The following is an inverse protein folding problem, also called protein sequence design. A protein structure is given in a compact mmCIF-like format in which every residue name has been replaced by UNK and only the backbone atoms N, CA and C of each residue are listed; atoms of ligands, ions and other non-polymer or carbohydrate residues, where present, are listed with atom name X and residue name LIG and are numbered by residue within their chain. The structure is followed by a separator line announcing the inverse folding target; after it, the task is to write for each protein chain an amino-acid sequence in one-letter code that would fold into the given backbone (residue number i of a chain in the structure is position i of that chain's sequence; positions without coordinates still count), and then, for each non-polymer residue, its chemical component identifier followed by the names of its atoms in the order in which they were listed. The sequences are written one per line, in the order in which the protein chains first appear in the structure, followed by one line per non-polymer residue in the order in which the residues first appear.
data_IF_448289970965
#
_entry.id   IF_448289970965
#
_cell.length_a   1.000
_cell.length_b   1.000
_cell.length_c   1.000
_cell.angle_alpha   90.00
_cell.angle_beta   90.00
_cell.angle_gamma   90.00
#
_symmetry.space_group_name_H-M   'P 1'
#
loop_
_entity.id
_entity.type
_entity.pdbx_description
1 polymer ?
#
# COMPACT_ATOMS: atom_id res chain seq x y z
N UNK A 1 30.11 -10.53 -7.13
CA UNK A 1 29.77 -9.46 -6.15
C UNK A 1 27.95 -9.05 -6.34
N UNK A 2 27.74 -9.15 -4.77
CA UNK A 2 26.58 -9.16 -4.27
C UNK A 2 25.80 -7.71 -5.13
N UNK A 3 24.05 -7.55 -5.54
CA UNK A 3 23.67 -6.30 -5.72
C UNK A 3 23.57 -5.09 -4.77
N UNK A 4 24.27 -4.37 -4.60
CA UNK A 4 24.20 -3.26 -3.03
C UNK A 4 22.55 -3.14 -2.93
N UNK A 5 21.71 -3.09 -4.04
CA UNK A 5 20.44 -2.96 -3.53
C UNK A 5 19.55 -4.03 -2.55
N UNK A 6 20.06 -4.75 -3.08
CA UNK A 6 19.35 -6.39 -1.95
C UNK A 6 20.23 -6.23 -0.75
N UNK A 7 21.14 -5.69 -0.65
CA UNK A 7 21.49 -5.19 0.78
C UNK A 7 21.05 -4.04 1.65
N UNK A 8 20.92 -3.30 0.76
CA UNK A 8 20.00 -1.79 1.39
C UNK A 8 18.36 -2.69 1.73
N UNK A 9 18.13 -3.56 0.85
CA UNK A 9 16.92 -4.08 0.96
C UNK A 9 16.50 -4.98 2.19
N UNK A 10 17.20 -5.89 2.56
CA UNK A 10 17.65 -6.69 3.53
C UNK A 10 17.95 -5.58 4.84
N UNK A 11 19.12 -4.67 4.72
CA UNK A 11 18.82 -4.03 5.78
C UNK A 11 18.19 -2.98 6.16
N UNK A 12 16.87 -2.51 5.54
CA UNK A 12 16.06 -1.88 5.33
C UNK A 12 14.27 -2.90 5.72
N UNK A 13 14.24 -4.13 5.63
CA UNK A 13 13.19 -5.16 6.02
C UNK A 13 13.33 -4.79 7.26
N UNK A 14 11.77 -5.05 7.66
CA UNK A 14 11.49 -5.20 9.36
C UNK A 14 11.12 -6.36 9.46
N UNK A 15 11.42 -7.01 10.07
CA UNK A 15 11.49 -8.84 10.87
C UNK A 15 10.97 -8.56 12.55
N UNK A 16 10.58 -9.65 12.66
CA UNK A 16 10.54 -9.78 14.38
C UNK A 16 11.63 -9.76 15.21
N UNK A 17 12.72 -9.66 14.69
CA UNK A 17 14.24 -9.79 15.37
C UNK A 17 15.01 -7.70 15.56
N UNK A 18 14.41 -6.91 14.25
CA UNK A 18 14.49 -5.36 14.59
C UNK A 18 13.39 -4.49 14.31
N UNK A 19 12.26 -5.26 14.65
CA UNK A 19 11.02 -4.03 14.45
C UNK A 19 10.76 -3.23 15.83
N UNK A 20 11.75 -4.15 17.09
CA UNK A 20 11.43 -3.30 18.17
C UNK A 20 12.91 -2.53 18.44
N UNK A 21 13.90 -2.13 18.21
CA UNK A 21 14.50 -0.85 18.18
C UNK A 21 13.79 0.00 16.73
N UNK A 22 13.60 -0.58 15.68
CA UNK A 22 13.07 0.48 15.06
C UNK A 22 11.77 1.02 15.46
N UNK A 23 10.95 0.53 16.39
CA UNK A 23 10.03 1.37 17.00
C UNK A 23 10.48 2.19 18.05
N UNK A 24 11.52 2.24 18.60
CA UNK A 24 12.21 2.68 19.53
C UNK A 24 12.85 3.82 19.25
N UNK A 25 13.30 4.13 17.56
CA UNK A 25 14.01 4.63 16.98
C UNK A 25 12.68 6.30 16.66
N UNK A 26 11.60 5.33 16.29
CA UNK A 26 10.44 5.90 15.35
C UNK A 26 9.87 7.12 16.93
N UNK A 27 9.81 6.08 18.40
CA UNK A 27 9.10 7.03 19.63
C UNK A 27 10.50 7.92 20.15
N UNK A 28 11.36 7.84 19.69
CA UNK A 28 12.12 9.15 20.07
C UNK A 28 12.47 10.41 19.22
N UNK A 29 11.60 10.15 18.35
CA UNK A 29 11.79 10.81 17.08
C UNK A 29 11.32 12.32 17.46
N UNK A 30 11.53 13.66 17.89
CA UNK A 30 10.53 14.74 18.36
C UNK A 30 10.18 15.89 17.04
N UNK A 31 8.90 15.23 16.98
CA UNK A 31 7.83 15.84 15.64
C UNK A 31 8.33 17.96 15.46
N UNK A 32 8.75 18.22 16.37
CA UNK A 32 9.45 19.76 16.50
C UNK A 32 10.96 19.87 15.54
N UNK A 33 11.44 19.01 15.26
CA UNK A 33 12.49 19.02 14.41
C UNK A 33 12.23 19.03 13.32
N UNK A 34 11.21 19.47 12.09
CA UNK A 34 10.55 19.34 10.91
C UNK A 34 11.19 20.05 10.11
N UNK A 35 11.86 20.89 10.65
CA UNK A 35 12.31 22.34 9.55
C UNK A 35 14.16 21.95 8.88
N UNK A 36 13.29 21.02 8.08
CA UNK A 36 14.91 21.61 6.80
C UNK A 36 13.49 21.52 5.56
N UNK A 37 13.16 22.98 5.91
CA UNK A 37 12.87 23.69 4.92
C UNK A 37 13.71 23.83 3.70
N UNK A 38 14.12 23.77 2.25
CA UNK A 38 14.68 24.53 1.59
C UNK A 38 14.57 26.29 1.64
N UNK A 39 15.17 26.97 1.82
CA UNK A 39 15.62 28.58 2.14
C UNK A 39 15.89 29.03 0.78
N UNK A 40 15.41 29.86 -0.16
CA UNK A 40 15.90 30.55 -1.44
C UNK A 40 15.44 31.89 -1.01
N UNK A 41 16.24 32.54 -1.63
CA UNK A 41 16.68 34.23 -1.00
C UNK A 41 15.34 34.88 -1.67
N UNK A 42 14.52 34.27 -2.83
CA UNK A 42 13.13 35.23 -3.20
C UNK A 42 11.86 34.09 -2.01
N UNK A 43 11.04 35.29 -2.03
CA UNK A 43 9.80 34.74 -1.53
C UNK A 43 8.97 34.21 -3.26
N UNK A 44 8.54 33.22 -2.67
CA UNK A 44 7.66 31.94 -3.68
C UNK A 44 6.30 33.02 -4.27
N UNK A 45 6.25 33.16 -5.84
CA UNK A 45 5.19 33.74 -6.63
C UNK A 45 3.77 32.70 -5.95
N UNK A 46 2.84 33.30 -5.04
CA UNK A 46 1.55 32.47 -5.17
C UNK A 46 0.80 32.86 -6.25
N UNK A 47 0.27 31.39 -6.40
CA UNK A 47 -0.96 31.40 -7.26
C UNK A 47 -2.38 31.02 -6.80
N UNK A 48 -3.12 31.84 -7.48
CA UNK A 48 -4.84 31.31 -7.54
C UNK A 48 -4.90 30.45 -8.29
N UNK A 49 -5.40 28.97 -7.25
CA UNK A 49 -5.90 28.07 -8.38
C UNK A 49 -7.30 28.02 -8.08
N UNK A 50 -7.86 27.93 -10.00
CA UNK A 50 -9.30 27.07 -9.84
C UNK A 50 -9.40 26.12 -9.33
N UNK A 51 -10.65 25.77 -8.65
CA UNK A 51 -10.92 24.51 -7.98
C UNK A 51 -11.27 23.45 -9.11
N UNK A 52 -10.16 22.23 -9.08
CA UNK A 52 -10.73 21.09 -9.96
C UNK A 52 -11.68 20.00 -8.73
N UNK A 53 -12.70 19.08 -9.44
CA UNK A 53 -12.49 17.81 -9.03
C UNK A 53 -11.77 16.86 -8.73
N UNK A 54 -10.24 17.37 -8.92
CA UNK A 54 -9.31 16.40 -8.61
C UNK A 54 -8.58 17.22 -7.46
N UNK A 55 -8.55 18.41 -7.48
CA UNK A 55 -7.92 19.62 -6.30
C UNK A 55 -9.19 18.99 -4.67
N UNK A 56 -10.21 19.22 -5.03
CA UNK A 56 -11.68 18.34 -4.20
C UNK A 56 -11.17 17.04 -3.65
N UNK A 57 -11.07 16.31 -4.42
CA UNK A 57 -10.57 14.76 -3.95
C UNK A 57 -9.06 14.70 -2.91
N UNK A 58 -8.01 15.50 -3.69
CA UNK A 58 -6.72 15.43 -2.72
C UNK A 58 -6.76 16.32 -1.36
N UNK A 59 -7.70 17.36 -0.95
CA UNK A 59 -8.02 17.22 0.15
C UNK A 59 -9.01 16.97 1.08
N UNK A 60 -9.48 15.91 0.24
CA UNK A 60 -10.61 14.68 1.13
C UNK A 60 -9.67 13.34 1.62
N UNK A 61 -8.48 13.03 0.93
CA UNK A 61 -7.66 12.25 1.16
C UNK A 61 -7.05 12.43 2.88
N UNK A 62 -7.32 11.48 3.35
CA UNK A 62 -6.59 11.40 4.51
C UNK A 62 -6.34 9.82 5.21
N UNK A 63 -5.03 9.68 6.18
CA UNK A 63 -4.67 8.55 6.48
C UNK A 63 -6.01 8.19 8.18
N UNK A 64 -6.58 7.31 7.87
CA UNK A 64 -7.76 7.09 9.17
C UNK A 64 -7.42 5.62 9.22
N UNK A 65 -7.08 5.81 11.09
CA UNK A 65 -6.92 4.33 11.80
C UNK A 65 -8.00 3.92 12.39
N UNK A 66 -8.48 4.63 12.28
CA UNK A 66 -10.46 4.18 12.97
C UNK A 66 -11.56 4.06 12.24
N UNK A 67 -11.81 2.38 12.24
CA UNK A 67 -13.17 1.82 11.25
C UNK A 67 -14.43 1.76 12.25
N UNK A 68 -15.09 1.20 11.41
CA UNK A 68 -16.46 0.85 11.64
C UNK A 68 -16.15 -0.69 12.46
N UNK A 69 -17.65 -1.14 13.07
CA UNK A 69 -17.63 -2.91 13.51
C UNK A 69 -17.84 -3.61 12.19
N UNK A 70 -18.26 -2.90 11.14
CA UNK A 70 -18.72 -4.02 9.99
C UNK A 70 -17.52 -3.86 9.12
N UNK A 71 -17.64 -5.52 8.44
CA UNK A 71 -16.38 -5.64 7.44
C UNK A 71 -17.32 -4.92 6.29
N UNK A 72 -16.44 -4.76 5.37
CA UNK A 72 -16.80 -4.66 3.75
C UNK A 72 -16.60 -5.69 3.16
N UNK A 73 -17.80 -5.78 1.93
CA UNK A 73 -18.05 -6.62 1.24
C UNK A 73 -16.74 -7.08 -0.14
N UNK A 74 -16.81 -7.88 -0.63
CA UNK A 74 -15.64 -7.97 -1.77
C UNK A 74 -15.89 -7.06 -2.64
N UNK A 75 -16.90 -6.62 -2.88
CA UNK A 75 -17.21 -5.68 -3.89
C UNK A 75 -17.15 -3.97 -3.43
N UNK A 76 -17.11 -3.84 -2.59
CA UNK A 76 -16.36 -2.48 -1.73
C UNK A 76 -14.99 -2.59 -1.66
N UNK A 77 -14.17 -3.89 -1.53
CA UNK A 77 -13.15 -4.31 -1.66
C UNK A 77 -12.52 -3.70 -3.20
N UNK A 78 -13.39 -4.73 -4.04
CA UNK A 78 -13.16 -4.12 -5.46
C UNK A 78 -13.05 -2.52 -5.64
N UNK A 79 -14.22 -2.13 -5.55
CA UNK A 79 -14.30 -0.48 -5.94
C UNK A 79 -13.06 0.38 -5.35
N UNK A 80 -11.87 0.21 -4.53
CA UNK A 80 -10.81 0.35 -4.05
C UNK A 80 -9.81 -0.30 -5.27
N UNK A 81 -9.41 -1.29 -5.12
CA UNK A 81 -9.02 -2.18 -6.45
C UNK A 81 -8.84 -1.42 -8.07
N UNK A 82 -9.85 -1.29 -8.52
CA UNK A 82 -10.18 -0.68 -9.55
C UNK A 82 -9.43 0.62 -10.10
N UNK A 83 -9.26 1.38 -8.97
CA UNK A 83 -8.06 1.99 -9.14
C UNK A 83 -7.02 1.85 -9.72
N UNK A 84 -6.38 0.37 -10.06
CA UNK A 84 -5.38 -0.10 -10.23
C UNK A 84 -5.66 -0.75 -11.93
N UNK A 85 -6.95 -1.09 -12.31
CA UNK A 85 -7.10 -1.39 -13.14
C UNK A 85 -6.08 -1.14 -14.61
N UNK A 86 -6.25 -2.04 -15.71
CA UNK A 86 -5.94 -1.55 -16.76
C UNK A 86 -7.14 -0.80 -17.51
N UNK A 87 -6.97 -0.13 -18.56
CA UNK A 87 -7.77 0.53 -19.36
C UNK A 87 -8.62 0.39 -20.25
N UNK A 88 -10.13 0.20 -19.82
CA UNK A 88 -11.47 -0.59 -21.03
C UNK A 88 -11.03 -0.94 -22.64
N UNK A 89 -10.04 -0.02 -22.87
CA UNK A 89 -9.75 0.36 -24.16
C UNK A 89 -8.15 0.00 -24.64
N UNK A 90 -7.90 -0.45 -23.54
CA UNK A 90 -5.59 -0.38 -23.64
C UNK A 90 -5.39 -1.06 -22.66
N UNK A 91 -5.82 -2.35 -22.78
CA UNK A 91 -5.12 -3.41 -21.82
C UNK A 91 -3.96 -3.54 -21.17
N UNK A 92 -2.87 -2.84 -22.07
CA UNK A 92 -1.53 -2.78 -21.95
C UNK A 92 -1.31 -1.60 -20.93
N UNK A 93 -2.04 -0.73 -20.76
CA UNK A 93 -1.60 0.82 -19.83
C UNK A 93 -2.47 0.25 -18.66
N UNK A 94 -1.96 0.26 -17.11
CA UNK A 94 -2.68 1.07 -16.28
C UNK A 94 -3.12 2.38 -16.18
N UNK A 95 -4.19 2.43 -15.02
CA UNK A 95 -4.40 4.27 -14.20
C UNK A 95 -3.46 4.69 -13.55
N UNK A 96 -2.06 3.71 -13.79
CA UNK A 96 -0.96 4.79 -13.35
C UNK A 96 0.44 4.11 -13.91
N UNK A 97 1.35 5.26 -13.77
CA UNK A 97 2.25 5.40 -14.53
C UNK A 97 3.23 4.08 -14.23
N UNK A 98 3.91 3.36 -15.08
CA UNK A 98 5.28 2.56 -15.09
C UNK A 98 6.09 2.53 -16.09
N UNK A 99 7.06 2.55 -15.40
CA UNK A 99 8.43 2.48 -16.54
C UNK A 99 8.39 1.85 -17.67
N UNK A 100 8.79 1.98 -18.88
CA UNK A 100 8.33 1.30 -19.85
C UNK A 100 7.17 -0.11 -19.56
N UNK A 101 6.58 0.58 -18.78
CA UNK A 101 4.93 -0.29 -18.97
C UNK A 101 5.33 -2.18 -18.39
N UNK A 102 6.48 -1.74 -17.85
CA UNK A 102 6.85 -3.05 -16.92
C UNK A 102 5.66 -3.64 -16.21
N UNK A 103 5.03 -2.68 -14.99
CA UNK A 103 4.32 -3.25 -14.33
C UNK A 103 4.32 -4.46 -13.14
N UNK A 104 5.85 -3.52 -12.24
CA UNK A 104 6.77 -4.70 -11.83
C UNK A 104 6.21 -5.00 -10.38
N UNK A 105 5.31 -4.09 -10.17
CA UNK A 105 4.54 -4.09 -8.92
C UNK A 105 2.96 -5.05 -8.72
N UNK A 106 2.89 -6.40 -8.34
CA UNK A 106 1.70 -6.77 -8.14
C UNK A 106 0.84 -6.48 -6.46
N UNK A 107 -0.52 -6.95 -6.84
CA UNK A 107 -1.47 -6.14 -5.85
C UNK A 107 -2.10 -7.66 -5.05
N UNK A 108 -1.83 -8.07 -3.94
CA UNK A 108 -2.18 -8.76 -3.15
C UNK A 108 -3.26 -7.72 -1.65
N UNK A 109 -4.06 -9.26 -1.19
CA UNK A 109 -4.94 -8.40 -0.44
C UNK A 109 -5.19 -9.65 0.86
N UNK A 110 -5.41 -9.40 1.58
CA UNK A 110 -5.44 -9.84 2.68
C UNK A 110 -6.75 -9.22 3.37
N UNK A 111 -7.89 -10.13 2.70
CA UNK A 111 -9.41 -9.64 3.15
C UNK A 111 -9.93 -10.72 4.38
N UNK A 112 -10.66 -9.74 5.85
CA UNK A 112 -11.52 -10.48 6.49
C UNK A 112 -12.47 -10.11 6.06
N UNK A 113 -13.38 -11.23 7.26
CA UNK A 113 -14.75 -11.92 6.60
C UNK A 113 -15.06 -11.69 8.64
N UNK A 114 -16.69 -11.73 8.99
CA UNK A 114 -17.08 -12.16 10.01
C UNK A 114 -16.59 -13.13 11.00
N UNK A 115 -16.30 -14.28 10.16
CA UNK A 115 -15.95 -15.64 10.68
C UNK A 115 -14.45 -15.66 10.17
N UNK A 116 -13.87 -16.57 10.52
CA UNK A 116 -12.25 -16.85 10.31
C UNK A 116 -12.09 -17.33 9.06
N UNK A 117 -12.87 -18.81 8.67
CA UNK A 117 -13.11 -19.19 7.69
C UNK A 117 -13.48 -18.32 6.29
N UNK A 118 -14.10 -16.92 6.75
CA UNK A 118 -14.12 -15.86 5.06
C UNK A 118 -13.00 -15.47 5.11
N UNK A 119 -11.88 -15.53 5.70
CA UNK A 119 -10.21 -14.56 6.09
C UNK A 119 -10.00 -15.58 4.27
N UNK A 120 -9.40 -14.31 3.30
CA UNK A 120 -8.66 -15.32 1.89
C UNK A 120 -7.62 -14.30 2.01
N UNK A 121 -6.42 -14.67 1.17
CA UNK A 121 -4.93 -14.10 0.52
C UNK A 121 -6.06 -14.10 -0.79
N UNK A 122 -5.98 -13.26 -1.13
CA UNK A 122 -6.06 -12.87 -2.95
C UNK A 122 -5.40 -12.29 -3.77
N UNK A 123 -5.23 -12.32 -5.11
CA UNK A 123 -4.12 -11.99 -5.66
C UNK A 123 -5.55 -11.03 -6.76
N UNK A 124 -5.10 -9.68 -7.01
CA UNK A 124 -5.75 -8.68 -8.13
C UNK A 124 -5.51 -9.02 -9.58
N UNK A 125 -5.73 -9.16 -10.66
CA UNK A 125 -5.48 -9.47 -11.58
C UNK A 125 -5.95 -7.79 -12.45
N UNK A 126 -5.12 -6.88 -12.14
CA UNK A 126 -5.51 -5.58 -13.22
C UNK A 126 -6.00 -5.65 -14.33
N UNK A 127 -5.18 -6.80 -14.85
CA UNK A 127 -5.94 -6.81 -16.69
C UNK A 127 -7.34 -7.18 -16.65
N UNK A 128 -7.80 -7.69 -15.97
CA UNK A 128 -9.31 -8.87 -15.97
C UNK A 128 -9.77 -7.82 -14.73
N UNK A 129 -9.30 -6.92 -14.15
CA UNK A 129 -10.12 -6.42 -12.88
C UNK A 129 -10.83 -7.44 -12.19
N UNK A 130 -9.47 -8.15 -11.60
CA UNK A 130 -10.60 -9.49 -10.90
C UNK A 130 -9.61 -9.55 -9.80
N UNK A 131 -10.46 -10.68 -8.93
CA UNK A 131 -9.58 -10.84 -7.96
C UNK A 131 -9.40 -12.53 -7.91
N UNK A 132 -8.16 -13.47 -7.67
CA UNK A 132 -7.95 -14.55 -7.96
C UNK A 132 -8.12 -15.12 -6.12
N UNK A 133 -8.51 -16.10 -5.62
CA UNK A 133 -8.11 -17.14 -4.22
C UNK A 133 -6.84 -17.84 -4.25
N UNK A 134 -5.95 -17.18 -3.79
CA UNK A 134 -4.77 -18.34 -3.24
C UNK A 134 -4.69 -18.91 -2.25
N UNK A 135 -5.40 -18.31 -1.08
CA UNK A 135 -5.43 -19.35 -0.01
C UNK A 135 -6.26 -18.47 0.87
N UNK A 136 -6.77 -19.57 2.65
CA UNK A 136 -6.82 -18.57 3.63
C UNK A 136 -5.98 -18.36 4.33
N UNK A 137 -6.45 -17.26 5.42
CA UNK A 137 -5.67 -16.90 6.42
C UNK A 137 -6.20 -17.21 7.59
N UNK A 138 -5.13 -17.22 8.78
CA UNK A 138 -6.49 -17.13 10.41
C UNK A 138 -5.54 -15.70 10.92
N UNK A 139 -5.13 -14.76 10.58
CA UNK A 139 -5.48 -13.29 11.16
C UNK A 139 -5.94 -12.82 11.59
N UNK A 140 -6.23 -12.55 12.92
CA UNK A 140 -6.85 -11.59 14.00
C UNK A 140 -6.51 -10.22 13.75
N UNK A 141 -7.11 -9.42 14.10
CA UNK A 141 -6.90 -7.98 14.69
C UNK A 141 -5.34 -7.71 15.28
N UNK A 142 -5.15 -8.36 16.37
CA UNK A 142 -4.08 -8.00 17.31
C UNK A 142 -2.78 -8.55 16.34
N UNK A 143 -3.08 -9.65 15.78
CA UNK A 143 -1.80 -10.28 14.51
C UNK A 143 -1.20 -9.29 13.57
N UNK A 144 -2.48 -8.85 13.24
CA UNK A 144 -2.16 -7.65 11.96
C UNK A 144 -1.90 -6.33 12.66
N UNK A 145 -1.93 -6.27 13.82
CA UNK A 145 -1.41 -4.62 14.34
C UNK A 145 -0.05 -4.98 14.27
N UNK A 146 0.47 -5.88 14.99
CA UNK A 146 1.97 -7.06 15.07
C UNK A 146 2.64 -6.54 13.47
N UNK A 147 1.52 -7.09 12.86
CA UNK A 147 2.73 -7.54 11.44
C UNK A 147 2.45 -6.12 10.55
N UNK A 148 2.01 -5.02 10.77
CA UNK A 148 1.78 -4.00 10.28
C UNK A 148 2.76 -2.88 11.47
N UNK A 149 3.11 -3.24 12.49
CA UNK A 149 3.16 -2.26 13.49
C UNK A 149 2.73 -1.23 13.68
N UNK A 150 1.48 -1.13 13.50
CA UNK A 150 0.32 0.43 13.69
C UNK A 150 -0.69 -0.24 14.41
N UNK A 151 -1.23 0.59 15.36
CA UNK A 151 -2.59 0.59 15.92
C UNK A 151 -3.81 1.34 15.45
N UNK A 152 -4.47 0.41 15.52
CA UNK A 152 -5.92 0.43 14.61
C UNK A 152 -7.05 0.52 16.04
N UNK A 153 -8.32 1.78 15.56
CA UNK A 153 -9.57 0.88 16.41
C UNK A 153 -10.62 0.63 15.24
N UNK A 154 -11.67 -0.38 15.92
CA UNK A 154 -12.75 -1.31 15.00
C UNK A 154 -12.08 -2.09 14.22
N UNK A 155 -12.75 -2.16 12.91
CA UNK A 155 -12.63 -3.63 12.37
C UNK A 155 -12.04 -3.46 10.61
N UNK A 156 -10.44 -3.84 10.61
CA UNK A 156 -10.47 -3.80 9.33
C UNK A 156 -10.87 -4.88 8.35
N UNK A 157 -10.78 -4.36 7.23
CA UNK A 157 -11.26 -5.25 6.23
C UNK A 157 -10.56 -5.85 5.15
N UNK A 158 -9.70 -5.46 4.83
CA UNK A 158 -8.61 -5.94 4.32
C UNK A 158 -7.05 -4.93 4.55
N UNK A 159 -6.20 -5.87 4.19
CA UNK A 159 -4.96 -4.88 4.09
C UNK A 159 -4.71 -5.32 2.90
N UNK A 160 -4.56 -4.32 1.64
CA UNK A 160 -3.96 -4.41 0.56
C UNK A 160 -2.10 -4.16 0.68
N UNK A 161 -1.62 -5.30 0.06
CA UNK A 161 0.15 -5.54 -0.22
C UNK A 161 0.24 -5.06 -1.77
N UNK A 162 2.06 -4.21 -2.05
CA UNK A 162 2.19 -3.97 -2.77
C UNK A 162 3.64 -4.62 -3.19
N UNK A 163 3.96 -5.61 -3.84
CA UNK A 163 4.92 -6.58 -4.20
C UNK A 163 5.71 -6.26 -5.17
N UNK A 164 6.83 -5.91 -5.26
CA UNK A 164 7.47 -5.74 -6.74
C UNK A 164 8.70 -7.15 -6.83
N UNK A 165 8.66 -7.12 -8.15
CA UNK A 165 9.20 -8.06 -8.53
C UNK A 165 10.69 -7.63 -9.46
N UNK A 166 11.53 -7.56 -9.03
CA UNK A 166 12.34 -6.81 -9.56
C UNK A 166 13.18 -6.86 -11.17
N UNK A 167 12.95 -8.70 -11.51
CA UNK A 167 13.29 -9.16 -12.32
C UNK A 167 12.51 -8.46 -13.76
N UNK A 168 11.02 -7.97 -13.66
CA UNK A 168 10.11 -7.54 -14.61
C UNK A 168 10.79 -6.05 -14.76
N UNK A 169 11.98 -5.51 -14.07
CA UNK A 169 11.94 -3.92 -14.41
C UNK A 169 13.77 -4.15 -15.11
N UNK A 170 14.07 -4.97 -14.11
CA UNK A 170 15.88 -4.74 -13.86
C UNK A 170 16.37 -5.27 -14.95
N UNK A 171 15.82 -6.24 -15.62
CA UNK A 171 15.94 -6.49 -17.10
C UNK A 171 15.83 -5.58 -18.77
N UNK A 172 15.73 -4.48 -18.38
CA UNK A 172 15.52 -3.08 -19.12
C UNK A 172 16.08 -1.98 -18.25
N UNK A 173 16.36 -1.97 -16.93
CA UNK A 173 17.12 -0.60 -16.70
C UNK A 173 17.83 -1.18 -15.42
N UNK A 174 18.41 -2.28 -15.48
CA UNK A 174 19.53 -2.65 -14.42
C UNK A 174 18.96 -2.17 -13.55
N UNK A 175 19.86 -1.73 -12.29
CA UNK A 175 20.10 -1.51 -10.85
C UNK A 175 18.92 -0.09 -10.56
N UNK A 176 18.91 0.32 -11.94
CA UNK A 176 17.82 1.74 -11.68
C UNK A 176 16.48 0.83 -11.66
N UNK A 177 16.38 0.50 -12.47
CA UNK A 177 14.85 -0.47 -12.19
C UNK A 177 14.05 -0.48 -10.93
N UNK A 178 15.18 -0.36 -9.88
CA UNK A 178 14.06 -0.56 -8.31
C UNK A 178 14.08 0.40 -8.23
N UNK A 179 14.50 1.86 -8.55
CA UNK A 179 13.80 3.11 -8.46
C UNK A 179 12.79 3.88 -9.03
N UNK A 180 12.35 2.81 -10.26
CA UNK A 180 11.28 3.20 -10.96
C UNK A 180 10.26 2.01 -10.43
N UNK A 181 10.74 0.54 -9.99
CA UNK A 181 9.62 -0.32 -8.88
C UNK A 181 8.84 0.62 -7.35
N UNK A 182 9.76 1.19 -6.95
CA UNK A 182 9.24 2.44 -6.05
C UNK A 182 8.54 3.40 -6.28
N UNK A 183 8.52 3.98 -7.43
CA UNK A 183 8.02 5.22 -8.00
C UNK A 183 6.63 4.43 -7.95
N UNK A 184 6.71 3.42 -8.89
CA UNK A 184 5.47 2.68 -9.54
C UNK A 184 4.21 2.67 -8.05
N UNK A 185 5.03 1.82 -7.15
CA UNK A 185 4.11 1.47 -5.80
C UNK A 185 3.91 2.32 -5.32
N UNK A 186 4.62 3.92 -4.91
CA UNK A 186 4.41 4.96 -4.27
C UNK A 186 3.00 5.61 -5.47
N UNK A 187 2.82 5.45 -6.94
CA UNK A 187 2.06 6.03 -7.64
C UNK A 187 0.55 4.85 -7.69
N UNK A 188 0.71 3.93 -7.00
CA UNK A 188 -0.42 2.98 -6.91
C UNK A 188 -0.76 3.33 -5.59
N UNK A 189 -0.09 3.56 -4.24
CA UNK A 189 -0.61 3.91 -3.00
C UNK A 189 -1.21 4.84 -3.09
N UNK A 190 -1.07 5.80 -4.20
CA UNK A 190 -1.77 7.14 -4.20
C UNK A 190 -2.98 7.10 -5.07
N UNK A 191 -3.20 6.44 -5.95
CA UNK A 191 -4.10 5.73 -6.55
C UNK A 191 -5.37 5.03 -5.74
N UNK A 192 -5.08 4.46 -4.84
CA UNK A 192 -5.52 4.07 -3.54
C UNK A 192 -6.59 4.79 -2.36
N UNK A 193 -5.55 5.50 -2.32
CA UNK A 193 -5.96 7.20 -1.25
C UNK A 193 -6.65 7.71 -1.96
N UNK A 194 -7.09 8.03 -3.51
CA UNK A 194 -8.10 8.83 -3.94
C UNK A 194 -9.25 8.14 -4.22
N UNK A 195 -9.03 7.12 -4.47
CA UNK A 195 -9.93 6.06 -4.54
C UNK A 195 -11.37 6.18 -3.54
N UNK A 196 -10.11 5.86 -2.14
CA UNK A 196 -11.22 5.77 -0.71
C UNK A 196 -11.35 7.25 -0.44
N UNK A 197 -10.73 8.16 -1.00
CA UNK A 197 -11.20 9.82 -0.72
C UNK A 197 -12.54 10.16 -1.45
N UNK A 198 -12.75 9.41 -2.67
CA UNK A 198 -14.18 9.29 -3.27
C UNK A 198 -15.40 8.95 -2.47
N UNK A 199 -14.95 7.59 -1.66
CA UNK A 199 -16.25 7.17 -0.45
C UNK A 199 -16.41 7.68 0.13
N UNK A 200 -17.82 7.62 0.82
CA UNK A 200 -17.74 8.00 2.19
C UNK A 200 -18.22 6.62 3.03
N UNK A 201 -17.52 5.84 2.65
CA UNK A 201 -18.27 4.30 3.17
C UNK A 201 -16.87 3.41 3.76
N UNK A 202 -15.74 3.86 3.04
CA UNK A 202 -14.51 3.25 2.79
C UNK A 202 -13.68 4.30 3.30
N UNK A 203 -12.78 3.81 4.88
CA UNK A 203 -11.44 4.33 5.13
C UNK A 203 -10.13 3.78 5.14
N UNK A 204 -9.38 3.82 5.27
CA UNK A 204 -7.74 3.86 5.32
C UNK A 204 -6.52 4.39 5.53
N UNK A 205 -5.85 4.07 5.40
CA UNK A 205 -4.27 4.60 5.98
C UNK A 205 -3.11 3.21 4.88
N UNK A 206 -2.27 4.04 4.69
CA UNK A 206 -1.04 3.80 3.90
C UNK A 206 -0.21 2.76 4.99
N UNK A 207 0.74 1.79 4.70
CA UNK A 207 1.29 0.66 5.98
C UNK A 207 2.59 0.71 5.34
N UNK A 208 3.61 1.28 5.86
CA UNK A 208 5.17 0.87 5.60
C UNK A 208 5.97 0.22 6.93
N UNK A 209 5.26 -0.11 7.88
CA UNK A 209 5.56 -0.66 9.06
C UNK A 209 5.52 -2.00 8.92
N UNK A 210 5.41 -2.88 7.69
CA UNK A 210 5.37 -4.28 7.65
C UNK A 210 6.85 -5.51 8.01
N UNK A 211 6.07 -6.52 8.51
CA UNK A 211 6.68 -7.43 8.83
C UNK A 211 7.02 -8.30 7.68
N UNK A 212 7.77 -7.69 6.73
CA UNK A 212 8.05 -8.00 4.85
C UNK A 212 8.18 -9.79 5.31
N UNK A 213 8.88 -10.23 5.98
CA UNK A 213 9.25 -11.80 5.72
C UNK A 213 8.12 -13.01 5.90
N UNK A 214 7.28 -12.44 7.20
CA UNK A 214 5.64 -12.87 7.71
C UNK A 214 4.84 -12.60 6.50
N UNK A 215 4.82 -11.56 6.11
CA UNK A 215 3.58 -11.50 4.78
C UNK A 215 4.10 -12.12 3.80
N UNK A 216 5.43 -11.97 3.02
CA UNK A 216 5.92 -12.89 2.44
C UNK A 216 5.36 -14.74 2.22
N UNK A 217 5.51 -14.85 3.37
CA UNK A 217 5.34 -16.26 3.28
C UNK A 217 3.81 -16.51 3.48
N UNK A 218 3.27 -15.33 4.44
CA UNK A 218 1.15 -15.73 4.29
C UNK A 218 0.97 -15.76 2.71
N UNK A 219 1.39 -14.96 1.60
CA UNK A 219 1.04 -14.91 0.34
C UNK A 219 1.57 -16.25 -0.62
N UNK A 220 2.21 -16.64 0.35
CA UNK A 220 3.21 -18.30 -0.35
C UNK A 220 4.03 -17.75 -1.22
N UNK A 221 5.24 -16.28 -1.27
CA UNK A 221 5.96 -15.97 -2.09
C UNK A 221 7.65 -15.82 -1.83
N UNK A 222 7.78 -16.61 -0.48
CA UNK A 222 8.97 -16.29 0.40
C UNK A 222 10.24 -17.08 -0.25
N UNK A 223 9.87 -17.76 -1.83
CA UNK A 223 10.69 -18.84 -2.67
C UNK A 223 10.90 -17.92 -3.91
N UNK A 224 10.05 -16.68 -4.10
CA UNK A 224 9.84 -15.85 -5.15
C UNK A 224 10.90 -14.55 -4.98
N UNK A 225 11.64 -14.37 -6.09
CA UNK A 225 12.55 -12.62 -6.22
C UNK A 225 11.41 -11.96 -6.53
N UNK A 226 11.08 -11.56 -5.22
CA UNK A 226 9.85 -10.97 -4.45
C UNK A 226 9.78 -9.99 -3.20
N UNK A 227 10.18 -8.59 -3.17
CA UNK A 227 10.12 -7.76 -2.42
C UNK A 227 8.76 -6.89 -1.98
N UNK A 228 8.08 -6.92 -0.25
CA UNK A 228 7.12 -6.39 -0.24
C UNK A 228 7.92 -4.66 -0.02
N UNK A 229 7.01 -4.22 -0.60
CA UNK A 229 7.61 -2.75 -0.75
C UNK A 229 6.27 -1.64 0.27
N UNK A 230 4.96 -2.23 0.64
CA UNK A 230 4.43 -1.02 0.97
C UNK A 230 3.15 -1.68 1.07
N UNK A 231 1.36 -1.44 2.14
CA UNK A 231 0.87 -1.25 2.20
C UNK A 231 -0.37 -0.81 1.92
N UNK A 232 -1.23 -0.87 2.24
CA UNK A 232 -2.40 0.09 2.68
C UNK A 232 -4.00 -1.04 3.34
N UNK A 233 -3.84 -0.54 5.27
CA UNK A 233 -5.21 -1.12 5.27
C UNK A 233 -6.72 -0.16 4.97
N UNK A 234 -7.83 -0.73 5.14
CA UNK A 234 -8.96 -0.26 4.93
C UNK A 234 -9.82 -0.89 5.80
N UNK A 235 -11.08 -0.29 6.19
CA UNK A 235 -12.20 -1.00 6.70
C UNK A 235 -13.17 -0.37 6.67
N UNK A 236 -14.35 -0.36 6.90
CA UNK A 236 -15.68 0.91 7.17
C UNK A 236 -15.90 1.79 7.45
N UNK A 237 -15.93 2.64 7.20
CA UNK A 237 -15.77 4.45 7.24
C UNK A 237 -16.82 4.48 8.81
N UNK A 238 -15.92 4.71 10.10
CA UNK A 238 -17.53 5.02 11.19
C UNK A 238 -17.74 5.95 10.63
N UNK A 239 -19.36 5.45 11.09
CA UNK A 239 -20.64 6.31 10.75
C UNK A 239 -20.95 8.00 11.80
N UNK A 240 -20.37 8.91 11.14
CA UNK A 240 -20.75 10.08 12.14
C UNK A 240 -22.51 9.98 12.77
N UNK A 241 -22.35 10.34 13.56
CA UNK A 241 -23.91 10.37 14.49
C UNK A 241 -24.65 12.05 13.77
#
# INVERSE_FOLDING_TARGET
MRDPFLDFWEESSLTKYNIREYGSKMSGFDADNKELKLSYPKYPVVFKNKKSKLSLLTKLRKSVRNFGNSYLSLSQIMQVLTQLSSKEKDLEHRTYPSAGASYCVETFVLSFGEKQSENKVLYYDAEHNGVQEISNHDLNNNRIEKLCNISFSGTPSALILFVGFPDRITIKYSSRGYRFMLIEAGAMLQQIALGIAQSKKISGCPVGGLLDDELLKILKLEQENSLLITGYIIGASVKKP
#
